data_IF_854662420269
#
_entry.id   IF_854662420269
#
_cell.length_a   1.000
_cell.length_b   1.000
_cell.length_c   1.000
_cell.angle_alpha   90.00
_cell.angle_beta   90.00
_cell.angle_gamma   90.00
#
_symmetry.space_group_name_H-M   'P 1'
#
loop_
_entity.id
_entity.type
_entity.pdbx_description
1 polymer ?
#
# COMPACT_ATOMS: atom_id res chain seq x y z
N UNK A 1 -32.64 -17.49 53.25
CA UNK A 1 -32.53 -16.84 54.13
C UNK A 1 -30.60 -17.19 55.07
N UNK A 2 -30.09 -16.27 54.79
CA UNK A 2 -29.87 -14.97 54.95
C UNK A 2 -29.76 -14.43 53.76
N UNK A 3 -29.86 -13.34 53.55
CA UNK A 3 -30.31 -11.95 53.76
C UNK A 3 -29.27 -11.25 54.37
N UNK A 4 -29.26 -9.70 53.73
CA UNK A 4 -29.49 -9.12 53.03
C UNK A 4 -28.54 -7.93 52.05
N UNK A 5 -28.41 -6.59 51.12
CA UNK A 5 -30.33 -5.90 51.32
C UNK A 5 -29.90 -5.27 49.97
N UNK A 6 -31.24 -4.54 49.79
CA UNK A 6 -31.68 -3.64 48.76
C UNK A 6 -31.31 -2.55 48.87
N UNK A 7 -31.14 -1.48 47.70
CA UNK A 7 -31.52 -0.08 47.27
C UNK A 7 -31.78 -0.13 45.93
N UNK A 8 -32.66 0.13 45.72
CA UNK A 8 -33.84 0.96 44.28
C UNK A 8 -33.25 2.09 44.30
N UNK A 9 -33.38 3.36 43.18
CA UNK A 9 -32.71 4.34 43.44
C UNK A 9 -33.97 4.82 42.21
N UNK A 10 -35.26 5.85 42.43
CA UNK A 10 -35.77 6.42 41.00
C UNK A 10 -35.29 7.78 40.79
N UNK A 11 -35.46 7.75 39.79
CA UNK A 11 -35.24 9.28 39.25
C UNK A 11 -36.25 9.45 37.97
N UNK A 12 -37.83 9.88 38.25
CA UNK A 12 -38.07 11.30 37.76
C UNK A 12 -38.36 11.74 36.66
N UNK A 13 -39.37 11.10 35.99
CA UNK A 13 -40.25 11.90 34.49
C UNK A 13 -40.73 13.29 35.01
N UNK A 14 -40.33 14.22 34.42
CA UNK A 14 -40.69 15.96 34.45
C UNK A 14 -41.56 16.21 33.14
N UNK A 15 -42.70 15.84 33.38
CA UNK A 15 -43.29 17.28 32.15
C UNK A 15 -43.56 18.52 32.46
N UNK A 16 -42.91 19.13 31.77
CA UNK A 16 -44.02 21.03 31.76
C UNK A 16 -43.53 21.93 30.96
N UNK A 17 -44.16 22.05 30.04
CA UNK A 17 -44.75 23.19 29.30
C UNK A 17 -43.62 24.07 28.71
N UNK A 18 -44.57 24.41 27.61
CA UNK A 18 -44.10 25.75 26.36
C UNK A 18 -44.32 27.00 26.65
N UNK A 19 -43.84 27.66 26.39
CA UNK A 19 -44.01 29.27 26.50
C UNK A 19 -43.27 29.46 24.83
N UNK A 20 -44.02 30.10 23.96
CA UNK A 20 -43.57 30.66 22.84
C UNK A 20 -43.47 31.94 22.56
N UNK A 21 -42.51 32.72 21.42
CA UNK A 21 -42.35 33.78 20.58
C UNK A 21 -41.54 33.42 19.85
N UNK A 22 -41.14 34.15 18.79
CA UNK A 22 -41.83 33.78 17.75
C UNK A 22 -41.00 34.35 16.15
N UNK A 23 -41.74 34.06 15.37
CA UNK A 23 -40.52 34.79 14.09
C UNK A 23 -40.47 33.63 12.76
N UNK A 24 -40.55 33.90 11.78
CA UNK A 24 -40.55 33.50 10.22
C UNK A 24 -40.24 31.89 10.39
N UNK A 25 -41.02 31.62 9.36
CA UNK A 25 -40.57 30.27 8.95
C UNK A 25 -40.09 30.48 7.20
N UNK A 26 -39.44 29.43 7.09
CA UNK A 26 -38.59 29.87 5.93
C UNK A 26 -39.37 29.06 5.06
N UNK A 27 -39.47 28.97 3.66
CA UNK A 27 -40.77 29.07 2.53
C UNK A 27 -39.70 28.40 1.31
N UNK A 28 -39.26 27.30 1.72
CA UNK A 28 -38.52 26.47 0.09
C UNK A 28 -38.16 24.95 0.57
N UNK A 29 -38.90 23.89 0.55
CA UNK A 29 -38.33 22.63 0.43
C UNK A 29 -37.35 21.99 -0.57
N UNK A 30 -36.69 23.43 -0.61
CA UNK A 30 -35.91 22.82 -2.60
C UNK A 30 -34.27 23.12 -2.29
N UNK A 31 -33.75 23.70 -0.74
CA UNK A 31 -32.05 24.20 -0.89
C UNK A 31 -31.53 23.07 0.36
N UNK A 32 -32.34 21.58 0.33
CA UNK A 32 -31.15 20.85 0.78
C UNK A 32 -31.05 19.45 0.61
N UNK A 33 -31.33 19.69 -1.01
CA UNK A 33 -30.39 18.52 -2.34
C UNK A 33 -29.61 19.45 -2.26
N UNK A 34 -28.24 18.89 -2.85
CA UNK A 34 -26.75 19.62 -3.31
C UNK A 34 -26.33 20.36 -2.07
N UNK A 35 -25.32 19.70 -1.15
CA UNK A 35 -24.31 19.85 -0.68
C UNK A 35 -23.23 18.96 -1.40
N UNK A 36 -22.60 19.51 -2.19
CA UNK A 36 -21.32 18.97 -2.84
C UNK A 36 -20.56 17.82 -1.72
N UNK A 37 -20.35 16.81 -2.30
CA UNK A 37 -19.30 16.60 -0.83
C UNK A 37 -17.81 17.08 -1.06
N UNK A 38 -17.50 17.31 -0.42
CA UNK A 38 -15.78 18.06 -0.14
C UNK A 38 -14.28 17.37 -0.89
N UNK A 39 -14.43 17.54 -2.32
CA UNK A 39 -13.61 16.34 -2.57
C UNK A 39 -12.20 16.60 -1.95
N UNK A 40 -11.86 15.45 -0.75
CA UNK A 40 -10.83 15.86 -0.13
C UNK A 40 -9.19 15.50 -0.84
N UNK A 41 -8.43 16.51 -1.15
CA UNK A 41 -7.40 16.60 -1.56
C UNK A 41 -6.44 16.32 -0.24
N UNK A 42 -5.55 16.31 -0.60
CA UNK A 42 -3.97 16.02 -0.04
C UNK A 42 -3.70 17.13 0.63
N UNK A 43 -3.76 18.46 0.24
CA UNK A 43 -3.35 19.67 1.00
C UNK A 43 -4.47 19.79 1.98
N UNK A 44 -5.94 19.52 1.54
CA UNK A 44 -6.55 19.79 2.25
C UNK A 44 -6.69 18.88 3.69
N UNK A 45 -6.11 17.60 3.74
CA UNK A 45 -5.59 16.52 4.80
C UNK A 45 -4.32 16.96 5.35
N UNK A 46 -3.58 17.45 4.82
CA UNK A 46 -2.60 18.21 5.94
C UNK A 46 -2.74 19.60 6.56
N UNK A 47 -3.92 20.12 6.27
CA UNK A 47 -4.48 21.37 7.12
C UNK A 47 -5.04 20.84 8.04
N UNK A 48 -5.83 19.52 8.31
CA UNK A 48 -6.63 19.36 9.92
C UNK A 48 -6.10 18.78 10.51
N UNK A 49 -4.91 18.46 10.88
CA UNK A 49 -3.43 17.76 11.61
C UNK A 49 -2.35 18.70 12.62
N UNK A 50 -3.24 19.83 12.52
CA UNK A 50 -2.90 20.98 13.48
C UNK A 50 -3.21 21.12 14.69
N UNK A 51 -2.22 20.58 15.80
CA UNK A 51 -2.94 20.78 17.33
C UNK A 51 -1.95 21.50 17.56
N UNK A 52 -2.94 23.25 17.83
CA UNK A 52 -2.51 23.79 18.48
C UNK A 52 -1.37 23.74 19.90
N UNK A 53 -1.83 22.79 20.47
CA UNK A 53 -1.54 22.48 21.72
C UNK A 53 0.16 21.79 22.14
N UNK A 54 1.07 21.89 20.54
CA UNK A 54 2.00 21.31 20.94
C UNK A 54 3.34 21.96 19.61
N UNK A 55 2.95 22.99 19.85
CA UNK A 55 3.24 24.35 18.80
C UNK A 55 4.67 24.35 19.20
N UNK A 56 5.85 24.79 20.13
CA UNK A 56 7.22 24.87 20.02
C UNK A 56 7.93 23.86 19.78
N UNK A 57 7.33 22.53 20.38
CA UNK A 57 8.37 21.34 20.44
C UNK A 57 7.89 20.69 18.60
N UNK A 58 6.78 20.67 18.05
CA UNK A 58 6.33 20.38 16.62
C UNK A 58 7.33 20.96 16.14
N UNK A 59 7.46 22.84 15.58
CA UNK A 59 8.21 23.69 15.10
C UNK A 59 9.42 23.28 15.48
N UNK A 60 10.43 22.92 16.31
CA UNK A 60 11.60 22.42 16.83
C UNK A 60 12.34 21.40 16.15
N UNK A 61 11.24 19.81 15.52
CA UNK A 61 11.57 19.12 15.37
C UNK A 61 11.61 19.36 13.13
N UNK A 62 10.45 20.18 13.11
CA UNK A 62 10.59 20.40 11.97
C UNK A 62 11.49 21.37 11.63
N UNK A 63 12.43 22.26 12.41
CA UNK A 63 13.36 23.48 11.81
C UNK A 63 14.73 22.40 12.25
N UNK A 64 14.64 21.10 12.72
CA UNK A 64 15.57 20.43 12.88
C UNK A 64 15.41 19.57 11.71
N UNK A 65 14.52 19.20 10.91
CA UNK A 65 14.50 18.42 9.72
C UNK A 65 14.69 19.14 8.33
N UNK A 66 14.23 20.33 8.37
CA UNK A 66 14.53 21.47 7.46
C UNK A 66 16.24 21.42 7.23
N UNK A 67 16.73 21.70 8.60
CA UNK A 67 18.27 21.83 8.82
C UNK A 67 19.32 20.33 8.06
N UNK A 68 18.07 18.94 8.47
CA UNK A 68 18.91 17.97 7.62
C UNK A 68 18.97 17.81 5.94
N UNK A 69 18.20 18.80 5.51
CA UNK A 69 17.74 18.71 4.07
C UNK A 69 19.10 18.91 3.37
N UNK A 70 19.91 17.58 2.32
CA UNK A 70 21.06 18.15 1.49
C UNK A 70 20.45 18.95 0.27
N UNK A 71 21.44 20.23 -0.03
CA UNK A 71 21.29 20.57 -0.65
C UNK A 71 19.75 22.10 -0.26
N UNK A 72 19.85 22.35 0.76
CA UNK A 72 18.85 23.41 1.46
C UNK A 72 19.18 24.69 0.71
N UNK A 73 20.05 25.25 0.88
CA UNK A 73 20.58 26.60 1.18
C UNK A 73 21.66 26.43 -0.63
N UNK A 74 21.40 25.40 -1.74
CA UNK A 74 22.07 26.06 -2.87
C UNK A 74 21.20 26.16 -3.77
N UNK A 75 22.81 27.39 -4.02
CA UNK A 75 22.20 28.29 -5.31
C UNK A 75 22.61 27.88 -6.71
N UNK A 76 22.11 28.14 -7.72
CA UNK A 76 22.71 28.25 -9.05
C UNK A 76 22.12 29.22 -9.96
N UNK A 77 23.11 29.28 -10.90
CA UNK A 77 23.04 30.97 -11.81
C UNK A 77 21.62 30.26 -12.91
N UNK A 78 21.62 31.54 -13.21
CA UNK A 78 20.12 31.40 -13.98
C UNK A 78 20.86 32.75 -15.28
N UNK A 79 19.97 32.76 -16.49
CA UNK A 79 19.73 34.01 -17.06
C UNK A 79 19.37 35.30 -16.61
N UNK A 80 18.68 35.09 -15.13
CA UNK A 80 18.57 36.00 -14.45
C UNK A 80 19.36 36.50 -13.28
N UNK A 81 20.61 36.25 -13.39
CA UNK A 81 21.25 35.88 -11.72
C UNK A 81 21.01 34.70 -11.20
N UNK A 82 21.96 34.71 -10.06
CA UNK A 82 22.12 33.94 -9.01
C UNK A 82 20.31 33.66 -8.45
N UNK A 83 20.08 32.83 -8.63
CA UNK A 83 18.91 31.90 -7.29
C UNK A 83 19.11 31.13 -6.15
N UNK A 84 18.52 30.93 -5.95
CA UNK A 84 17.91 29.74 -4.33
C UNK A 84 17.57 28.24 -5.17
N UNK A 85 17.68 27.08 -5.02
CA UNK A 85 16.86 26.11 -5.69
C UNK A 85 15.83 26.09 -4.88
N UNK A 86 14.84 26.22 -4.70
CA UNK A 86 13.25 25.91 -4.85
C UNK A 86 13.04 25.01 -5.10
N UNK A 87 13.03 23.29 -4.44
CA UNK A 87 12.56 22.20 -4.49
C UNK A 87 11.07 22.02 -4.27
N UNK A 88 10.47 22.03 -5.42
CA UNK A 88 8.88 21.61 -5.87
C UNK A 88 8.17 20.70 -6.01
N UNK A 89 8.83 19.45 -6.42
CA UNK A 89 9.10 18.22 -6.83
C UNK A 89 8.86 16.86 -6.15
N UNK A 90 8.08 17.42 -4.90
CA UNK A 90 8.25 16.31 -3.79
C UNK A 90 7.50 15.01 -4.32
N UNK A 91 6.22 15.33 -5.23
CA UNK A 91 5.48 14.32 -6.14
C UNK A 91 6.03 13.35 -6.69
N UNK A 92 7.62 13.27 -7.11
CA UNK A 92 8.39 12.55 -7.79
C UNK A 92 9.11 12.03 -7.31
N UNK A 93 10.05 12.68 -6.40
CA UNK A 93 10.73 12.02 -5.27
C UNK A 93 10.98 13.36 -4.00
N UNK A 94 11.44 12.55 -2.96
CA UNK A 94 11.72 12.93 -1.73
C UNK A 94 13.30 13.86 -1.97
N UNK A 95 13.85 14.41 -1.28
CA UNK A 95 15.31 15.19 -0.87
C UNK A 95 15.81 14.24 0.34
N UNK A 96 17.51 13.91 0.05
CA UNK A 96 17.63 13.23 0.96
C UNK A 96 18.16 14.08 2.27
N UNK A 97 18.38 13.58 3.06
CA UNK A 97 18.67 14.02 4.43
C UNK A 97 19.40 13.48 5.09
N UNK A 98 21.22 14.78 5.46
CA UNK A 98 22.44 14.48 5.97
C UNK A 98 21.95 13.58 6.83
N UNK A 99 21.65 13.40 7.94
CA UNK A 99 21.27 12.27 9.00
C UNK A 99 21.34 10.80 8.78
N UNK A 100 20.91 11.36 7.44
CA UNK A 100 20.27 9.45 6.94
C UNK A 100 21.80 8.92 6.18
N UNK A 101 22.14 9.46 5.48
CA UNK A 101 23.36 9.52 5.06
C UNK A 101 24.56 9.35 5.63
N UNK A 102 25.06 10.33 6.41
CA UNK A 102 25.44 10.10 7.86
C UNK A 102 25.50 8.95 8.59
N UNK A 103 24.67 8.57 9.03
CA UNK A 103 23.96 7.53 9.46
C UNK A 103 24.72 5.88 9.17
N UNK A 104 24.25 5.96 7.31
CA UNK A 104 25.05 5.15 6.53
C UNK A 104 26.45 4.99 6.59
N UNK A 105 26.89 6.37 6.06
CA UNK A 105 28.28 6.12 6.03
C UNK A 105 28.88 5.95 7.27
N UNK A 106 28.52 6.24 8.85
CA UNK A 106 29.24 6.09 10.17
C UNK A 106 28.81 4.83 10.41
N UNK A 107 27.72 4.42 10.66
CA UNK A 107 27.29 3.56 11.38
C UNK A 107 26.96 2.09 10.80
N UNK A 108 26.59 2.19 9.16
CA UNK A 108 26.51 0.76 8.51
C UNK A 108 27.65 0.49 7.71
N UNK A 109 28.01 1.08 6.97
CA UNK A 109 29.23 1.14 5.71
C UNK A 109 30.32 0.57 6.75
N UNK A 110 30.81 1.04 7.28
CA UNK A 110 31.95 0.96 8.05
C UNK A 110 32.13 -0.77 8.40
N UNK A 111 30.80 -1.36 8.79
CA UNK A 111 30.35 -2.97 9.53
C UNK A 111 30.17 -3.46 8.91
N UNK A 112 29.70 -3.28 7.11
CA UNK A 112 29.05 -4.16 6.46
C UNK A 112 29.64 -5.32 5.63
N UNK A 113 28.41 -5.94 6.08
CA UNK A 113 28.82 -7.50 5.41
C UNK A 113 27.46 -7.93 4.89
N UNK A 114 27.78 -8.81 3.55
CA UNK A 114 26.98 -9.68 2.89
C UNK A 114 25.52 -10.49 3.93
N UNK A 115 24.38 -10.16 3.88
CA UNK A 115 23.72 -10.59 4.80
C UNK A 115 23.49 -12.33 4.83
N UNK A 116 24.25 -13.51 3.84
CA UNK A 116 24.17 -14.67 3.53
C UNK A 116 24.82 -15.68 4.18
N UNK A 117 25.47 -14.91 5.20
CA UNK A 117 25.95 -15.45 6.31
C UNK A 117 26.36 -15.13 7.56
N UNK A 118 25.86 -15.45 9.05
CA UNK A 118 25.96 -15.17 10.24
C UNK A 118 27.08 -14.97 11.10
N UNK A 119 28.18 -16.04 9.81
CA UNK A 119 29.41 -16.73 11.40
C UNK A 119 30.63 -15.38 11.44
N UNK A 120 30.45 -13.84 10.59
CA UNK A 120 30.93 -12.89 10.67
C UNK A 120 30.24 -11.75 11.53
N UNK A 121 31.52 -10.93 12.10
CA UNK A 121 30.63 -10.02 13.29
C UNK A 121 30.14 -8.92 11.68
N UNK A 122 30.61 -8.61 10.85
CA UNK A 122 29.56 -7.50 9.94
C UNK A 122 28.64 -8.52 9.17
N UNK A 123 28.29 -9.72 8.78
CA UNK A 123 27.46 -10.45 8.29
C UNK A 123 26.19 -9.88 9.26
N UNK A 124 26.70 -11.11 10.32
CA UNK A 124 25.50 -10.71 11.46
C UNK A 124 24.82 -9.20 12.33
N UNK A 125 25.88 -8.33 12.26
CA UNK A 125 25.26 -6.87 12.63
C UNK A 125 24.75 -6.52 11.17
N UNK A 126 25.14 -7.08 10.16
CA UNK A 126 23.78 -6.15 8.71
C UNK A 126 22.82 -7.06 8.74
N UNK A 127 22.84 -8.54 8.60
CA UNK A 127 21.21 -9.09 8.97
C UNK A 127 20.62 -8.77 10.01
N UNK A 128 21.06 -8.87 11.10
CA UNK A 128 20.23 -8.06 12.61
C UNK A 128 19.92 -6.45 12.21
N UNK A 129 20.15 -5.67 11.52
CA UNK A 129 19.92 -4.74 10.81
C UNK A 129 19.05 -4.42 10.17
N UNK A 130 19.01 -5.21 8.94
CA UNK A 130 17.67 -5.91 8.01
C UNK A 130 16.32 -6.01 8.75
N UNK A 131 16.87 -7.14 9.24
CA UNK A 131 15.48 -7.46 9.96
C UNK A 131 14.78 -6.86 11.09
N UNK A 132 15.69 -5.73 11.37
CA UNK A 132 15.27 -5.02 12.40
C UNK A 132 14.18 -3.73 11.68
N UNK A 133 14.73 -3.62 10.42
CA UNK A 133 14.42 -2.15 9.49
C UNK A 133 12.93 -3.12 9.14
N UNK A 134 12.94 -4.00 8.90
CA UNK A 134 11.98 -4.85 7.79
C UNK A 134 10.86 -5.35 8.52
N UNK A 135 10.61 -5.45 9.94
CA UNK A 135 9.99 -5.30 10.93
C UNK A 135 9.68 -4.04 11.41
N UNK A 136 10.39 -3.39 11.09
CA UNK A 136 9.82 -1.84 11.71
C UNK A 136 9.11 -1.07 10.88
N UNK A 137 9.29 -1.24 9.20
CA UNK A 137 8.92 -1.08 8.02
C UNK A 137 7.52 -1.73 8.15
N UNK A 138 6.92 -2.75 8.25
CA UNK A 138 6.00 -3.87 8.61
C UNK A 138 4.96 -3.31 9.46
N UNK A 139 4.86 -3.01 10.68
CA UNK A 139 4.72 -2.46 11.84
C UNK A 139 4.20 -1.14 11.00
N UNK A 140 4.48 -0.43 10.52
CA UNK A 140 4.75 1.43 10.41
C UNK A 140 3.59 1.62 9.53
N UNK A 141 3.86 0.23 8.51
CA UNK A 141 2.21 -0.05 7.43
C UNK A 141 1.06 -1.01 8.10
N UNK A 142 0.99 -0.92 9.14
CA UNK A 142 -0.26 -1.80 9.91
C UNK A 142 0.07 -3.37 9.68
N UNK A 143 1.17 -4.08 9.13
CA UNK A 143 1.21 -5.73 8.83
C UNK A 143 1.16 -6.18 10.05
N UNK A 144 0.75 -7.36 9.94
CA UNK A 144 0.88 -8.44 10.84
C UNK A 144 1.84 -10.05 10.77
N UNK A 145 1.36 -11.25 11.13
CA UNK A 145 1.78 -12.17 11.18
C UNK A 145 1.50 -12.73 9.61
N UNK A 146 0.01 -12.63 9.45
CA UNK A 146 -0.35 -13.09 8.05
C UNK A 146 -0.12 -12.62 7.07
N UNK A 147 0.75 -11.33 7.08
CA UNK A 147 0.92 -10.58 6.16
C UNK A 147 2.82 -10.83 5.40
N UNK A 148 3.00 -10.88 4.31
CA UNK A 148 4.62 -10.80 3.86
C UNK A 148 5.18 -9.56 3.50
N UNK A 149 6.19 -8.55 3.76
CA UNK A 149 6.89 -7.90 3.24
C UNK A 149 8.33 -7.93 2.55
N UNK A 150 7.82 -7.43 0.81
CA UNK A 150 8.76 -7.67 0.24
C UNK A 150 9.44 -5.91 -0.44
N UNK A 151 10.87 -6.28 -0.28
CA UNK A 151 11.59 -5.10 -1.08
C UNK A 151 11.70 -5.25 -2.79
N UNK A 152 11.28 -4.74 -2.99
CA UNK A 152 10.91 -4.66 -4.74
C UNK A 152 11.52 -4.13 -5.28
N UNK A 153 13.11 -4.25 -5.87
CA UNK A 153 13.34 -3.01 -6.87
C UNK A 153 13.07 -1.54 -6.87
N UNK A 154 12.93 -1.03 -7.97
CA UNK A 154 12.35 0.28 -8.16
C UNK A 154 10.85 0.69 -7.85
N UNK A 155 10.63 1.07 -6.94
CA UNK A 155 9.32 1.86 -6.72
C UNK A 155 8.30 1.11 -6.85
N UNK A 156 6.77 1.40 -6.71
CA UNK A 156 5.60 0.62 -6.92
C UNK A 156 5.51 0.27 -7.99
N UNK A 157 6.06 0.02 -9.33
CA UNK A 157 5.82 -0.52 -10.58
C UNK A 157 6.80 -1.80 -10.32
N UNK A 158 7.69 -2.03 -9.40
CA UNK A 158 8.46 -3.05 -9.41
C UNK A 158 7.69 -3.49 -8.10
N UNK A 159 6.94 -3.39 -7.34
CA UNK A 159 6.04 -3.94 -6.50
C UNK A 159 5.08 -4.31 -7.17
N UNK A 160 4.26 -3.81 -7.75
CA UNK A 160 2.78 -4.13 -8.40
C UNK A 160 3.36 -5.35 -9.60
N UNK A 161 4.83 -5.35 -10.48
CA UNK A 161 5.23 -6.58 -10.92
C UNK A 161 5.32 -7.64 -9.72
N UNK A 162 5.97 -7.80 -8.84
CA UNK A 162 6.38 -8.72 -7.98
C UNK A 162 5.12 -9.32 -7.42
N UNK A 163 3.99 -8.88 -7.40
CA UNK A 163 2.70 -9.02 -6.93
C UNK A 163 1.89 -10.09 -7.87
N UNK A 164 2.21 -9.28 -9.29
CA UNK A 164 1.78 -10.28 -10.43
C UNK A 164 2.47 -11.89 -10.83
N UNK A 165 4.06 -11.69 -10.00
CA UNK A 165 4.75 -13.00 -10.39
C UNK A 165 4.80 -13.93 -9.29
N UNK A 166 4.05 -13.64 -8.18
CA UNK A 166 3.90 -14.10 -7.16
C UNK A 166 2.43 -14.99 -7.13
N UNK A 167 1.71 -13.79 -7.74
CA UNK A 167 0.24 -14.65 -8.25
C UNK A 167 0.42 -15.60 -9.05
N UNK A 168 1.24 -15.76 -10.25
CA UNK A 168 1.49 -16.29 -11.23
C UNK A 168 0.66 -15.79 -12.33
N UNK A 169 0.41 -14.51 -12.57
CA UNK A 169 -0.28 -13.77 -13.53
C UNK A 169 0.75 -12.94 -14.33
N UNK A 170 1.94 -12.97 -14.03
CA UNK A 170 2.79 -12.51 -14.74
C UNK A 170 3.00 -12.77 -16.36
N UNK A 171 2.72 -12.23 -17.43
CA UNK A 171 3.09 -12.34 -18.60
C UNK A 171 4.56 -12.04 -18.66
N UNK A 172 5.14 -12.75 -20.27
CA UNK A 172 5.99 -12.29 -20.99
C UNK A 172 6.53 -11.29 -21.96
N UNK A 173 7.10 -10.45 -21.70
CA UNK A 173 6.56 -9.17 -22.82
C UNK A 173 6.85 -9.94 -24.31
N UNK A 174 7.05 -10.44 -24.62
CA UNK A 174 6.94 -11.12 -25.77
C UNK A 174 5.39 -11.64 -26.33
N UNK A 175 4.81 -10.55 -27.19
CA UNK A 175 2.95 -10.82 -27.21
C UNK A 175 2.50 -11.88 -28.00
N UNK A 176 3.29 -12.63 -28.70
CA UNK A 176 3.19 -13.80 -29.35
C UNK A 176 3.21 -15.05 -28.15
N UNK A 177 3.91 -14.65 -27.63
CA UNK A 177 4.01 -15.95 -26.19
C UNK A 177 2.80 -15.37 -25.12
N UNK A 178 2.74 -14.33 -24.43
CA UNK A 178 1.67 -13.98 -24.17
C UNK A 178 0.11 -14.38 -24.80
N UNK A 179 -0.07 -14.48 -25.70
CA UNK A 179 -1.06 -14.63 -26.62
C UNK A 179 -1.44 -15.93 -26.51
N UNK A 180 -0.17 -16.67 -26.87
CA UNK A 180 -0.65 -18.39 -26.33
C UNK A 180 -0.41 -18.45 -25.39
N UNK A 181 -0.03 -17.97 -24.43
CA UNK A 181 -0.19 -18.42 -22.77
C UNK A 181 -2.08 -18.40 -22.34
N UNK A 182 -2.19 -16.99 -22.37
CA UNK A 182 -3.74 -16.42 -22.35
C UNK A 182 -5.01 -17.65 -22.80
N UNK A 183 -4.56 -17.59 -24.07
CA UNK A 183 -5.48 -18.64 -24.92
C UNK A 183 -5.45 -20.24 -24.72
N UNK A 184 -4.50 -20.42 -23.66
CA UNK A 184 -4.77 -21.81 -22.88
C UNK A 184 -5.37 -21.67 -21.51
N UNK A 185 -5.43 -20.72 -20.71
CA UNK A 185 -6.28 -20.07 -19.51
C UNK A 185 -7.67 -20.44 -19.73
N UNK A 186 -7.73 -21.12 -19.01
CA UNK A 186 -9.92 -20.91 -19.44
C UNK A 186 -10.20 -19.77 -18.37
N UNK A 187 -11.60 -19.48 -18.15
CA UNK A 187 -11.74 -17.94 -18.14
C UNK A 187 -11.57 -17.89 -16.29
N UNK A 188 -12.23 -19.30 -16.20
CA UNK A 188 -12.54 -19.58 -14.62
C UNK A 188 -11.06 -19.62 -13.85
N UNK A 189 -9.59 -19.92 -14.89
CA UNK A 189 -8.85 -19.57 -14.15
C UNK A 189 -7.88 -18.34 -14.25
N UNK A 190 -8.08 -17.67 -14.85
CA UNK A 190 -7.86 -16.30 -14.97
C UNK A 190 -8.85 -15.18 -13.65
N UNK A 191 -7.30 -14.44 -13.46
CA UNK A 191 -7.79 -13.43 -12.88
C UNK A 191 -8.36 -12.29 -13.56
N UNK A 192 -9.16 -10.98 -12.47
CA UNK A 192 -10.13 -10.19 -12.94
C UNK A 192 -9.75 -9.04 -12.36
N UNK A 193 -8.65 -8.36 -12.93
CA UNK A 193 -8.39 -6.91 -12.07
C UNK A 193 -9.05 -5.99 -12.48
N UNK A 194 -9.90 -4.97 -11.16
CA UNK A 194 -10.45 -3.97 -11.36
C UNK A 194 -9.20 -2.82 -10.65
N UNK A 195 -9.70 -1.34 -12.02
CA UNK A 195 -8.70 -0.63 -11.83
C UNK A 195 -9.37 0.70 -11.95
N UNK A 196 -8.82 1.95 -11.24
CA UNK A 196 -9.51 3.11 -10.74
C UNK A 196 -8.87 4.30 -12.77
N UNK A 197 -9.83 5.31 -12.31
CA UNK A 197 -10.01 6.47 -13.43
C UNK A 197 -8.25 7.20 -13.35
N UNK A 198 -7.47 7.32 -12.17
CA UNK A 198 -6.29 8.18 -11.83
C UNK A 198 -4.99 7.19 -11.77
N UNK A 199 -5.19 5.76 -12.31
CA UNK A 199 -3.91 4.88 -12.10
C UNK A 199 -2.87 5.66 -12.90
N UNK A 200 -1.75 5.66 -11.83
CA UNK A 200 -0.38 6.07 -12.58
C UNK A 200 -0.03 4.36 -13.68
N UNK A 201 0.64 5.17 -14.46
CA UNK A 201 1.13 4.01 -15.72
C UNK A 201 1.60 2.70 -15.36
N UNK A 202 2.57 2.04 -13.87
CA UNK A 202 2.60 1.38 -13.63
C UNK A 202 1.59 0.81 -13.13
N UNK A 203 0.19 1.11 -12.43
CA UNK A 203 -0.95 0.15 -12.00
C UNK A 203 -1.94 0.51 -13.24
N UNK A 204 -1.45 0.55 -14.63
CA UNK A 204 -2.56 0.43 -15.59
C UNK A 204 -1.85 -0.18 -16.28
N UNK A 205 -0.16 -0.07 -16.93
CA UNK A 205 0.17 -0.65 -18.23
C UNK A 205 0.52 -2.15 -17.72
N UNK A 206 1.38 -2.38 -16.75
CA UNK A 206 1.58 -3.60 -15.69
C UNK A 206 0.25 -4.58 -15.76
N UNK A 207 -0.73 -4.71 -15.42
CA UNK A 207 -2.31 -5.29 -15.48
C UNK A 207 -2.68 -5.47 -16.64
N UNK A 208 -2.50 -4.75 -18.14
CA UNK A 208 -3.28 -5.17 -18.77
C UNK A 208 -1.98 -5.22 -19.90
N UNK A 209 -0.55 -5.41 -19.55
CA UNK A 209 0.42 -7.19 -20.23
C UNK A 209 0.57 -7.62 -19.09
N UNK A 210 -0.23 -8.13 -18.54
CA UNK A 210 -0.22 -9.34 -17.61
C UNK A 210 -1.39 -10.63 -18.22
N UNK A 211 -1.59 -11.94 -17.63
CA UNK A 211 -2.03 -13.02 -17.85
C UNK A 211 -4.07 -12.52 -17.66
N UNK A 212 -3.74 -11.93 -16.64
CA UNK A 212 -5.19 -10.62 -15.98
C UNK A 212 -6.24 -10.44 -17.41
N UNK A 213 -7.76 -10.56 -17.33
CA UNK A 213 -8.64 -9.81 -17.44
C UNK A 213 -8.68 -8.48 -16.77
N UNK A 214 -8.58 -7.33 -17.49
CA UNK A 214 -8.89 -6.01 -17.10
C UNK A 214 -9.76 -5.31 -16.58
N UNK A 215 -10.42 -4.37 -16.12
CA UNK A 215 -11.98 -3.97 -16.32
C UNK A 215 -11.13 -2.57 -15.26
N UNK A 216 -11.51 -1.17 -16.02
CA UNK A 216 -11.49 -0.21 -15.62
C UNK A 216 -12.55 0.46 -15.38
N UNK A 217 -12.36 0.87 -13.99
CA UNK A 217 -13.69 2.30 -12.97
C UNK A 217 -13.88 3.35 -13.72
N UNK A 218 -14.62 3.62 -13.95
CA UNK A 218 -15.03 5.07 -14.94
C UNK A 218 -14.63 6.26 -13.26
N UNK A 219 -14.96 7.22 -13.55
CA UNK A 219 -15.30 9.03 -12.83
C UNK A 219 -16.90 8.69 -12.46
N UNK A 220 -17.32 9.17 -11.00
CA UNK A 220 -18.30 9.42 -10.83
C UNK A 220 -18.82 11.11 -11.68
N UNK A 221 -19.63 11.74 -10.98
CA UNK A 221 -20.53 12.93 -11.48
C UNK A 221 -19.24 13.88 -10.92
N UNK A 222 -18.71 13.73 -9.51
CA UNK A 222 -18.42 14.56 -8.76
C UNK A 222 -16.73 14.46 -9.15
N UNK A 223 -16.10 13.83 -9.98
CA UNK A 223 -15.10 13.35 -10.51
C UNK A 223 -14.15 12.46 -9.39
N UNK A 224 -14.39 11.33 -8.57
CA UNK A 224 -14.69 10.66 -7.87
C UNK A 224 -14.26 9.46 -8.63
N UNK A 225 -13.90 8.42 -7.96
CA UNK A 225 -14.11 6.74 -8.16
C UNK A 225 -15.71 6.51 -7.83
N UNK A 226 -16.39 6.03 -9.61
CA UNK A 226 -17.61 5.51 -9.62
C UNK A 226 -17.80 4.19 -9.01
N UNK A 227 -17.94 4.04 -7.39
CA UNK A 227 -17.82 3.01 -6.68
C UNK A 227 -19.38 2.30 -7.36
N UNK A 228 -20.30 3.15 -7.69
CA UNK A 228 -21.12 2.16 -8.33
C UNK A 228 -21.28 1.05 -9.59
N UNK A 229 -20.56 2.10 -10.48
CA UNK A 229 -19.50 1.13 -11.38
C UNK A 229 -18.89 -0.46 -11.03
N UNK A 230 -18.07 0.22 -9.75
CA UNK A 230 -17.32 -1.15 -9.69
C UNK A 230 -18.43 -1.76 -9.06
N UNK A 231 -19.22 -1.68 -8.09
CA UNK A 231 -20.36 -2.73 -7.75
C UNK A 231 -20.98 -3.63 -8.90
N UNK A 232 -21.52 -2.89 -9.94
CA UNK A 232 -22.17 -3.68 -11.34
C UNK A 232 -21.20 -4.56 -11.86
N UNK A 233 -19.92 -3.83 -11.94
CA UNK A 233 -18.87 -4.42 -12.43
C UNK A 233 -18.36 -6.14 -11.87
N UNK A 234 -18.09 -5.83 -10.25
CA UNK A 234 -17.88 -7.29 -9.38
C UNK A 234 -19.05 -8.07 -9.13
N UNK A 235 -20.70 -7.32 -9.34
CA UNK A 235 -22.53 -8.34 -9.69
C UNK A 235 -22.02 -8.86 -11.21
N UNK A 236 -21.45 -8.52 -11.89
CA UNK A 236 -21.82 -9.16 -13.49
C UNK A 236 -21.39 -10.64 -13.10
N UNK A 237 -21.85 -11.62 -13.37
CA UNK A 237 -21.86 -12.83 -13.62
C UNK A 237 -20.23 -13.41 -14.66
N UNK A 238 -19.95 -12.45 -15.45
CA UNK A 238 -18.74 -13.11 -16.43
C UNK A 238 -17.72 -12.87 -15.47
N UNK A 239 -17.43 -12.15 -13.99
CA UNK A 239 -16.54 -12.33 -13.04
C UNK A 239 -17.23 -12.68 -11.48
N UNK A 240 -18.26 -12.43 -11.26
CA UNK A 240 -19.01 -13.28 -9.87
C UNK A 240 -18.56 -14.52 -9.89
N UNK A 241 -19.16 -15.37 -10.76
CA UNK A 241 -19.25 -16.56 -10.69
C UNK A 241 -17.96 -17.33 -11.03
N UNK A 242 -16.62 -16.56 -10.87
CA UNK A 242 -15.39 -17.41 -11.17
C UNK A 242 -15.27 -17.94 -9.76
N UNK A 243 -14.61 -19.29 -9.69
CA UNK A 243 -14.55 -20.17 -8.49
C UNK A 243 -14.03 -19.27 -7.08
N UNK A 244 -13.97 -20.11 -6.26
CA UNK A 244 -13.38 -19.90 -4.88
C UNK A 244 -12.07 -20.30 -5.24
N UNK A 245 -11.48 -19.46 -5.08
CA UNK A 245 -9.70 -20.19 -4.92
C UNK A 245 -9.97 -20.86 -3.64
N UNK A 246 -9.39 -22.31 -3.65
CA UNK A 246 -8.95 -23.34 -2.53
C UNK A 246 -8.61 -22.76 -1.15
N UNK A 247 -8.88 -23.28 -0.20
CA UNK A 247 -8.94 -22.76 1.36
C UNK A 247 -7.70 -23.10 1.89
N UNK A 248 -6.67 -22.44 1.45
CA UNK A 248 -5.15 -22.17 1.48
C UNK A 248 -4.43 -21.01 2.59
N UNK A 249 -5.58 -20.04 3.28
CA UNK A 249 -5.64 -19.18 4.15
C UNK A 249 -6.83 -19.24 5.28
N UNK A 250 -6.23 -19.56 6.13
CA UNK A 250 -7.28 -19.68 7.78
C UNK A 250 -7.26 -18.16 7.93
N UNK A 251 -6.86 -17.30 7.79
CA UNK A 251 -6.76 -15.79 7.52
C UNK A 251 -7.59 -15.08 6.75
N UNK A 252 -8.36 -15.41 6.19
CA UNK A 252 -9.62 -14.47 5.46
C UNK A 252 -10.40 -14.72 5.73
N UNK A 253 -11.45 -13.52 6.41
CA UNK A 253 -12.59 -13.84 7.01
C UNK A 253 -14.11 -13.92 5.87
N UNK A 254 -13.25 -13.80 4.32
CA UNK A 254 -13.84 -13.51 3.05
C UNK A 254 -13.39 -14.66 1.85
N UNK A 255 -14.57 -15.13 1.23
CA UNK A 255 -14.69 -15.94 0.26
C UNK A 255 -14.08 -15.73 -1.04
N UNK A 256 -12.33 -15.75 -0.74
CA UNK A 256 -11.29 -15.45 -1.37
C UNK A 256 -11.91 -15.46 -3.37
N UNK A 257 -11.87 -15.35 -4.19
CA UNK A 257 -12.20 -15.17 -5.72
C UNK A 257 -10.80 -14.77 -6.67
N UNK A 258 -10.67 -15.13 -7.52
CA UNK A 258 -9.33 -14.71 -8.45
C UNK A 258 -10.08 -13.35 -8.85
N UNK A 259 -10.30 -12.31 -8.11
CA UNK A 259 -10.82 -10.98 -8.48
C UNK A 259 -10.08 -10.17 -7.47
N UNK A 260 -9.57 -9.06 -8.25
CA UNK A 260 -8.47 -8.19 -7.56
C UNK A 260 -9.14 -6.38 -7.59
N UNK A 261 -8.89 -5.77 -6.92
CA UNK A 261 -8.94 -4.31 -6.98
C UNK A 261 -7.93 -3.79 -6.83
N UNK A 262 -7.36 -2.97 -8.06
CA UNK A 262 -5.47 -2.19 -7.73
C UNK A 262 -5.52 -0.70 -8.08
N UNK A 263 -5.66 -0.28 -6.87
CA UNK A 263 -6.59 1.27 -6.71
C UNK A 263 -5.47 2.54 -6.23
N UNK A 264 -5.31 3.54 -7.28
CA UNK A 264 -4.13 4.45 -6.62
C UNK A 264 -4.87 5.16 -5.32
N UNK A 265 -4.48 5.20 -4.24
CA UNK A 265 -4.83 5.66 -3.07
C UNK A 265 -5.09 7.68 -2.63
N UNK A 266 -4.13 8.01 -3.54
CA UNK A 266 -4.10 9.30 -3.79
C UNK A 266 -3.70 9.66 -5.85
N UNK A 267 -4.30 10.42 -6.64
CA UNK A 267 -3.81 10.64 -7.35
C UNK A 267 -2.59 11.09 -7.88
N UNK A 268 -1.77 11.14 -8.63
CA UNK A 268 -0.17 12.11 -8.32
C UNK A 268 -0.42 13.29 -9.39
N UNK A 269 -1.68 13.10 -10.23
CA UNK A 269 -2.12 14.81 -11.03
C UNK A 269 -2.67 15.77 -10.39
N UNK A 270 -4.10 15.09 -9.59
CA UNK A 270 -4.72 15.91 -9.13
C UNK A 270 -4.60 16.10 -7.79
N UNK A 271 -4.19 15.22 -6.81
CA UNK A 271 -3.88 14.92 -5.18
C UNK A 271 -5.43 14.89 -4.71
N UNK A 272 -6.63 14.57 -5.93
CA UNK A 272 -7.56 13.76 -5.20
C UNK A 272 -7.54 12.20 -4.55
N UNK A 273 -7.64 12.53 -3.11
CA UNK A 273 -7.49 11.43 -2.42
C UNK A 273 -8.82 9.88 -2.19
N UNK A 274 -8.09 9.14 -2.41
CA UNK A 274 -9.47 7.84 -2.42
C UNK A 274 -10.03 7.33 -1.27
N UNK A 275 -11.18 7.37 -0.89
CA UNK A 275 -11.75 6.60 -0.17
C UNK A 275 -11.04 4.83 0.10
N UNK A 276 -10.10 5.03 0.21
CA UNK A 276 -9.95 3.79 0.15
C UNK A 276 -10.46 2.23 0.88
N UNK A 277 -10.51 2.59 2.37
CA UNK A 277 -11.79 1.85 3.20
C UNK A 277 -13.09 1.43 2.64
N UNK A 278 -13.75 2.84 1.62
CA UNK A 278 -14.71 2.32 0.91
C UNK A 278 -14.63 1.52 0.11
N UNK A 279 -13.42 1.24 -1.04
CA UNK A 279 -13.73 0.55 -2.08
C UNK A 279 -13.07 -0.84 -1.58
N UNK A 280 -12.37 -1.01 -0.10
CA UNK A 280 -11.91 -2.36 0.01
C UNK A 280 -13.10 -2.79 0.53
N UNK A 281 -13.96 -2.41 1.49
CA UNK A 281 -15.39 -2.99 1.93
C UNK A 281 -15.95 -3.48 0.29
N UNK A 282 -16.10 -2.55 -0.45
CA UNK A 282 -16.83 -3.34 -2.10
C UNK A 282 -16.30 -4.35 -2.31
N UNK A 283 -14.87 -4.52 -2.70
CA UNK A 283 -13.88 -5.58 -3.04
C UNK A 283 -14.40 -6.71 -1.87
N UNK A 284 -14.20 -6.51 -0.98
CA UNK A 284 -14.44 -7.90 -0.03
C UNK A 284 -15.67 -8.38 0.21
N UNK A 285 -17.11 -7.05 0.08
CA UNK A 285 -17.97 -8.01 -0.11
C UNK A 285 -18.90 -8.57 -1.24
N UNK A 286 -17.92 -8.58 -2.47
CA UNK A 286 -17.76 -9.86 -3.38
C UNK A 286 -16.56 -10.86 -3.80
N UNK A 287 -15.96 -10.92 -2.62
CA UNK A 287 -14.62 -11.86 -2.49
C UNK A 287 -13.72 -11.88 -3.48
N UNK A 288 -13.48 -9.92 -3.40
CA UNK A 288 -12.13 -9.42 -4.36
C UNK A 288 -11.40 -8.78 -3.56
N UNK A 289 -10.05 -9.06 -3.41
CA UNK A 289 -9.16 -9.02 -2.64
C UNK A 289 -8.85 -7.15 -3.04
N UNK A 290 -8.35 -6.69 -2.27
CA UNK A 290 -8.00 -5.26 -2.33
C UNK A 290 -6.68 -4.42 -2.03
N UNK A 291 -5.71 -4.31 -3.33
CA UNK A 291 -4.61 -3.63 -3.31
C UNK A 291 -5.25 -2.25 -3.40
N UNK A 292 -3.74 -1.52 -3.29
CA UNK A 292 -3.58 0.07 -2.90
C UNK A 292 -2.20 0.44 -3.58
N UNK A 293 -2.23 1.47 -4.09
CA UNK A 293 -0.80 2.25 -4.30
C UNK A 293 -0.80 3.40 -3.91
N UNK A 294 0.06 3.56 -2.64
CA UNK A 294 0.43 4.52 -1.69
C UNK A 294 1.54 5.19 -2.41
N UNK A 295 2.27 5.44 -3.31
CA UNK A 295 3.62 5.99 -3.99
C UNK A 295 3.04 7.87 -4.19
N UNK A 296 1.69 7.99 -4.41
CA UNK A 296 1.35 9.67 -4.37
C UNK A 296 1.29 9.87 -2.73
N UNK A 297 0.80 9.02 -2.15
CA UNK A 297 -0.31 9.36 -0.77
C UNK A 297 0.79 9.35 0.32
N UNK A 298 1.37 8.15 0.49
CA UNK A 298 2.40 7.29 1.52
C UNK A 298 3.15 9.02 2.13
N UNK A 299 3.85 9.56 1.94
CA UNK A 299 4.87 10.62 2.19
C UNK A 299 4.18 11.43 3.31
N UNK A 300 2.68 11.34 3.42
CA UNK A 300 1.51 12.42 4.02
C UNK A 300 0.10 12.00 4.55
N UNK A 301 -0.13 10.39 4.42
CA UNK A 301 -0.84 9.76 5.07
C UNK A 301 -0.52 8.74 6.02
N UNK A 302 -1.29 8.62 7.39
CA UNK A 302 -1.23 7.21 7.47
C UNK A 302 -1.50 5.57 6.92
N UNK A 303 -0.76 5.25 6.67
CA UNK A 303 -1.08 3.79 5.88
C UNK A 303 -1.48 2.69 7.13
N UNK A 304 -1.97 1.85 6.96
CA UNK A 304 -2.88 1.20 8.15
C UNK A 304 -3.60 -0.21 7.11
N UNK A 305 -2.51 -1.46 7.12
CA UNK A 305 -2.89 -2.50 6.22
C UNK A 305 -4.25 -3.12 6.70
N UNK A 306 -4.13 -3.32 8.19
CA UNK A 306 -5.37 -4.25 8.67
C UNK A 306 -6.11 -5.28 8.26
N UNK A 307 -5.34 -6.31 7.33
CA UNK A 307 -5.86 -7.20 6.55
C UNK A 307 -6.52 -8.37 7.36
N UNK A 308 -7.83 -9.02 6.06
CA UNK A 308 -8.74 -10.15 7.00
C UNK A 308 -10.02 -8.38 7.84
N UNK A 309 -9.62 -7.49 7.48
CA UNK A 309 -10.80 -6.95 8.06
C UNK A 309 -11.87 -6.43 6.80
N UNK A 310 -12.97 -6.15 7.24
CA UNK A 310 -13.97 -5.70 5.84
C UNK A 310 -13.63 -4.49 5.28
N UNK A 311 -12.74 -3.36 5.67
CA UNK A 311 -12.39 -2.16 5.26
C UNK A 311 -10.73 -2.41 5.24
N UNK A 312 -9.91 -3.34 5.71
CA UNK A 312 -8.34 -3.94 5.48
C UNK A 312 -7.88 -3.68 3.81
N UNK A 313 -6.49 -3.87 3.52
CA UNK A 313 -6.11 -4.30 2.64
C UNK A 313 -4.88 -5.41 2.68
N UNK A 314 -5.28 -5.79 1.14
CA UNK A 314 -4.89 -7.28 0.86
C UNK A 314 -3.41 -6.76 0.09
N UNK A 315 -3.22 -6.16 -0.07
CA UNK A 315 -1.94 -5.69 -0.90
C UNK A 315 -1.41 -3.67 -0.71
N UNK A 316 -0.42 -3.40 -0.48
CA UNK A 316 0.54 -2.26 -0.18
C UNK A 316 1.44 -2.12 -1.08
N UNK A 317 1.20 -0.66 -2.06
CA UNK A 317 2.67 -0.36 -2.78
C UNK A 317 2.94 0.68 -2.50
N UNK A 318 4.25 0.97 -2.12
CA UNK A 318 4.78 2.08 -1.37
C UNK A 318 5.93 2.36 -2.53
N UNK A 319 6.65 3.70 -2.44
CA UNK A 319 7.45 3.94 -3.11
C UNK A 319 8.57 4.84 -2.05
N UNK A 320 9.24 4.42 -1.40
CA UNK A 320 9.84 4.95 -0.46
C UNK A 320 11.14 6.69 -0.79
N UNK A 321 11.01 6.12 -1.81
CA UNK A 321 11.76 7.80 -3.06
C UNK A 321 11.08 9.08 -2.56
N UNK A 322 9.73 8.56 -2.71
CA UNK A 322 9.51 9.52 -2.25
C UNK A 322 9.29 10.55 -1.24
N UNK A 323 9.30 9.96 -0.26
CA UNK A 323 9.31 10.07 1.32
C UNK A 323 10.91 11.14 1.75
N UNK A 324 10.91 12.36 2.27
CA UNK A 324 12.13 12.80 3.25
C UNK A 324 13.24 11.93 3.77
N UNK A 325 14.01 11.92 3.27
CA UNK A 325 15.57 10.99 2.91
C UNK A 325 15.80 9.80 2.68
N UNK A 326 14.04 9.29 1.40
CA UNK A 326 14.25 8.25 0.86
C UNK A 326 14.52 8.01 -0.24
N UNK A 327 15.26 9.18 -1.33
CA UNK A 327 16.14 8.96 -2.52
C UNK A 327 17.06 7.50 -2.13
N UNK A 328 16.75 6.52 -3.38
CA UNK A 328 17.85 5.67 -3.44
C UNK A 328 16.79 4.07 -2.68
N UNK A 329 16.08 4.39 -2.27
CA UNK A 329 15.35 3.19 -1.56
C UNK A 329 14.50 2.30 -2.32
N UNK A 330 14.30 1.38 -2.50
CA UNK A 330 13.41 0.20 -3.20
C UNK A 330 12.07 0.66 -2.89
N UNK A 331 11.39 -0.05 -3.95
CA UNK A 331 9.70 -0.12 -3.82
C UNK A 331 9.74 -1.51 -2.82
N UNK A 332 8.51 -1.04 -1.98
CA UNK A 332 7.88 -2.03 -1.34
C UNK A 332 6.17 -2.33 -1.62
N UNK A 333 6.26 -4.00 -1.48
CA UNK A 333 5.01 -4.66 -1.35
C UNK A 333 4.82 -5.28 -0.15
N UNK A 334 3.92 -4.81 0.82
CA UNK A 334 3.28 -5.69 1.37
C UNK A 334 1.80 -6.24 1.37
N UNK A 335 1.79 -7.62 1.53
CA UNK A 335 0.73 -8.21 0.98
C UNK A 335 0.55 -9.36 2.02
N UNK A 336 -1.44 -9.73 1.92
CA UNK A 336 -1.54 -11.25 2.86
C UNK A 336 -0.95 -11.99 2.02
N UNK A 337 -0.51 -12.76 3.08
CA UNK A 337 -0.24 -14.20 2.59
C UNK A 337 -1.36 -15.10 1.29
N UNK A 338 -2.48 -14.75 1.65
CA UNK A 338 -3.54 -15.78 0.58
C UNK A 338 -3.16 -15.51 -1.11
N UNK A 339 -2.81 -13.98 -1.36
CA UNK A 339 -2.40 -13.69 -2.55
C UNK A 339 -1.26 -14.22 -2.96
N UNK A 340 0.08 -14.94 -2.12
CA UNK A 340 0.87 -15.66 -2.21
C UNK A 340 0.90 -17.11 -2.91
N UNK A 341 1.06 -17.55 -4.34
CA UNK A 341 0.63 -18.92 -5.17
C UNK A 341 1.60 -19.65 -5.65
N UNK A 342 2.89 -19.23 -5.06
CA UNK A 342 3.96 -20.28 -5.61
C UNK A 342 4.42 -20.77 -4.82
N UNK A 343 3.67 -21.45 -2.58
CA UNK A 343 4.33 -21.98 -2.12
C UNK A 343 4.61 -23.42 -2.82
N UNK A 344 4.00 -24.30 -3.71
CA UNK A 344 4.22 -25.44 -4.04
C UNK A 344 5.24 -25.35 -5.31
N UNK A 345 5.92 -24.74 -5.57
CA UNK A 345 6.55 -24.37 -7.07
C UNK A 345 7.69 -23.29 -7.23
N UNK A 346 8.75 -23.55 -7.57
CA UNK A 346 9.74 -21.85 -7.46
C UNK A 346 9.05 -20.98 -7.59
N UNK A 347 9.97 -20.08 -6.43
CA UNK A 347 10.10 -18.40 -6.03
C UNK A 347 9.54 -17.87 -7.72
N UNK A 348 9.21 -16.71 -7.33
CA UNK A 348 9.37 -15.55 -8.69
C UNK A 348 10.49 -15.58 -9.74
N UNK A 349 11.44 -15.16 -8.87
CA UNK A 349 12.45 -15.45 -8.85
C UNK A 349 13.67 -16.33 -8.72
N UNK A 350 14.42 -17.59 -9.07
CA UNK A 350 15.27 -18.06 -8.41
C UNK A 350 16.95 -17.65 -8.71
N UNK A 351 17.17 -18.01 -7.13
CA UNK A 351 18.57 -17.65 -7.12
C UNK A 351 19.11 -17.83 -5.96
N UNK A 352 20.44 -17.91 -5.35
CA UNK A 352 21.24 -17.84 -4.37
C UNK A 352 20.49 -16.71 -3.45
N UNK A 353 20.13 -17.45 -2.20
CA UNK A 353 19.52 -16.60 -1.18
C UNK A 353 17.87 -17.03 -0.92
N UNK A 354 17.39 -17.94 -2.44
CA UNK A 354 15.90 -18.59 -1.79
C UNK A 354 15.33 -20.18 -1.42
N UNK A 355 16.88 -20.71 -1.38
CA UNK A 355 16.72 -22.28 -1.29
C UNK A 355 17.43 -22.94 0.11
N UNK A 356 16.83 -23.56 1.00
CA UNK A 356 17.57 -24.66 1.65
C UNK A 356 18.29 -25.76 1.02
N UNK A 357 18.28 -25.94 -0.12
CA UNK A 357 18.97 -27.02 -0.23
C UNK A 357 19.43 -27.16 -1.99
N UNK A 358 19.74 -27.48 -3.16
CA UNK A 358 19.96 -27.43 -4.40
C UNK A 358 20.81 -28.26 -4.77
N UNK A 359 20.71 -29.19 -5.89
CA UNK A 359 21.63 -30.42 -6.28
C UNK A 359 21.55 -30.17 -7.85
N UNK A 360 23.07 -30.55 -8.33
CA UNK A 360 23.54 -30.88 -10.05
C UNK A 360 22.52 -31.36 -10.69
N UNK A 361 21.23 -32.23 -10.18
CA UNK A 361 21.37 -33.33 -11.18
C UNK A 361 19.53 -33.66 -11.30
N UNK A 362 18.68 -32.95 -10.57
CA UNK A 362 17.56 -32.89 -11.02
C UNK A 362 17.27 -31.34 -10.07
N UNK A 363 15.94 -30.76 -11.07
CA UNK A 363 15.00 -29.90 -10.04
C UNK A 363 14.36 -30.32 -9.15
N UNK A 364 14.06 -31.29 -9.34
CA UNK A 364 12.90 -31.70 -8.36
C UNK A 364 13.08 -31.69 -7.06
N UNK A 365 14.43 -32.27 -6.22
CA UNK A 365 14.81 -32.57 -5.38
C UNK A 365 15.51 -30.83 -4.58
N UNK A 366 14.98 -29.83 -5.29
CA UNK A 366 15.51 -28.61 -4.80
C UNK A 366 14.54 -27.74 -3.74
N UNK A 367 15.09 -27.84 -2.50
CA UNK A 367 14.19 -26.90 -1.17
C UNK A 367 14.59 -25.68 -1.81
N UNK A 368 13.21 -25.12 -1.77
CA UNK A 368 13.38 -23.60 -1.16
C UNK A 368 12.88 -23.49 0.42
N UNK A 369 12.89 -22.18 0.56
CA UNK A 369 12.46 -21.39 2.34
C UNK A 369 11.10 -21.74 2.35
N UNK A 370 10.42 -21.99 3.37
CA UNK A 370 8.88 -21.70 3.04
C UNK A 370 8.41 -20.82 3.90
N UNK A 371 9.52 -19.47 4.25
CA UNK A 371 8.73 -18.35 4.83
C UNK A 371 8.98 -17.45 3.73
N UNK A 372 7.66 -16.65 3.29
CA UNK A 372 7.25 -16.26 1.81
C UNK A 372 8.40 -14.59 2.04
N UNK A 373 8.78 -14.41 2.90
CA UNK A 373 10.13 -12.96 3.09
C UNK A 373 11.22 -13.41 2.36
N UNK A 374 11.68 -14.37 3.11
CA UNK A 374 13.09 -15.39 2.80
C UNK A 374 13.35 -15.43 1.47
N UNK A 375 12.13 -16.36 1.23
CA UNK A 375 11.84 -16.89 -0.28
C UNK A 375 11.74 -16.35 -1.45
N UNK A 376 11.54 -15.04 -1.18
CA UNK A 376 11.48 -14.22 -2.63
C UNK A 376 12.45 -12.98 -2.76
N UNK A 377 13.24 -12.92 -1.56
CA UNK A 377 15.06 -11.98 -1.45
C UNK A 377 15.77 -13.41 -2.37
N UNK A 378 15.66 -12.67 -3.16
CA UNK A 378 16.64 -13.47 -4.20
C UNK A 378 17.81 -12.57 -4.22
N UNK A 379 18.92 -12.67 -4.63
CA UNK A 379 20.19 -12.72 -4.61
C UNK A 379 20.53 -11.68 -3.62
N UNK A 380 21.77 -11.08 -3.44
CA UNK A 380 21.86 -9.86 -2.18
C UNK A 380 20.83 -8.97 -2.28
N UNK A 381 20.13 -8.49 -1.08
CA UNK A 381 19.06 -8.06 -1.24
C UNK A 381 19.52 -6.00 -1.31
N UNK A 382 18.92 -5.14 -1.49
CA UNK A 382 19.27 -3.98 -1.44
C UNK A 382 19.66 -3.49 -0.40
N UNK A 383 20.46 -3.74 0.89
CA UNK A 383 21.50 -3.59 1.36
C UNK A 383 20.91 -2.03 2.61
N UNK A 384 21.53 -1.12 1.75
CA UNK A 384 21.57 0.43 1.72
C UNK A 384 20.88 1.13 1.29
N UNK A 385 19.77 0.87 0.51
CA UNK A 385 19.30 1.35 -0.24
C UNK A 385 19.29 2.58 -1.21
N UNK A 386 19.82 2.17 -1.97
CA UNK A 386 20.53 3.16 -2.86
C UNK A 386 20.33 2.84 -4.79
#
# INVERSE_FOLDING_TARGET
>A
MPSLQTAAAEAAVDEAVVAGKGGAMPTSTQDLLFRPCPTTTLLTLLKRDTPEKHAPAAEQKMEWLRSQLVGKDVEFDTPFGRRLLTYADHTASGRSLRYVEDYLLNEVLPFYGNTHTEDSHVGRKTTRLMHRAARYVKRCMGGGAGDALLFCGAGTTAAIKRLQEVMGVAAPAAAPLRARLAAGLRREERWVVFIGPYEHHSNLLSWRRSLADVVEIGLDGDGLVDVAALRRALADPEHADRPLLGSFSACSNHADRPLLGSFSACSNVTGIVVDTREIARVLHQHGAFACFDFAASGPHVKIDMTSGEIDGYDAVFLSPHKFIGGPGTPGILLMNKSLYRLNSQPPSTCGGGTVNYVNGFNEEDTLYYDDIEEREDACIPCILGQ
#
